data_IF_892554327782
#
_entry.id   IF_892554327782
#
_cell.length_a   1.000
_cell.length_b   1.000
_cell.length_c   1.000
_cell.angle_alpha   90.00
_cell.angle_beta   90.00
_cell.angle_gamma   90.00
#
_symmetry.space_group_name_H-M   'P 1'
#
loop_
_entity.id
_entity.type
_entity.pdbx_description
1 polymer ?
#
# COMPACT_ATOMS: atom_id res chain seq x y z
N UNK A 1 6.97 -7.72 10.39
CA UNK A 1 6.61 -7.18 11.40
C UNK A 1 7.41 -7.99 12.82
N UNK A 2 6.66 -9.52 12.46
CA UNK A 2 7.25 -10.71 13.43
C UNK A 2 8.95 -10.58 13.62
N UNK A 3 9.87 -10.34 12.81
CA UNK A 3 11.24 -10.92 13.29
C UNK A 3 11.45 -9.40 14.14
N UNK A 4 11.22 -7.99 13.84
CA UNK A 4 10.97 -6.96 14.56
C UNK A 4 10.64 -7.40 15.98
N UNK A 5 9.60 -7.56 16.22
CA UNK A 5 8.96 -7.95 17.80
C UNK A 5 9.94 -9.01 18.07
N UNK A 6 10.64 -9.75 17.44
CA UNK A 6 11.27 -11.43 18.31
C UNK A 6 12.97 -10.82 18.70
N UNK A 7 13.21 -9.62 17.56
CA UNK A 7 14.32 -8.81 17.80
C UNK A 7 14.60 -7.90 18.80
N UNK A 8 13.17 -7.67 19.42
CA UNK A 8 13.43 -6.65 20.46
C UNK A 8 12.97 -5.48 19.72
N UNK A 9 12.86 -5.19 18.70
CA UNK A 9 12.78 -3.60 17.99
C UNK A 9 11.66 -2.89 18.44
N UNK A 10 11.72 -1.47 18.61
CA UNK A 10 10.17 -0.57 19.30
C UNK A 10 9.27 -0.45 17.90
N UNK A 11 9.25 -1.27 17.11
CA UNK A 11 8.11 -0.51 16.03
C UNK A 11 6.88 -0.84 16.07
N UNK A 12 6.07 0.28 16.25
CA UNK A 12 4.71 0.58 16.14
C UNK A 12 3.69 0.70 15.84
N UNK A 13 4.39 0.12 14.14
CA UNK A 13 2.99 0.41 12.82
C UNK A 13 4.20 0.48 11.48
N UNK A 14 3.35 0.02 10.77
CA UNK A 14 3.64 -0.22 9.32
C UNK A 14 2.99 0.71 8.25
N UNK A 15 3.10 1.64 7.04
CA UNK A 15 2.36 2.45 6.84
C UNK A 15 2.83 1.99 4.94
N UNK A 16 2.29 1.53 4.06
CA UNK A 16 2.33 1.15 2.64
C UNK A 16 2.83 2.56 2.22
N UNK A 17 3.77 2.43 1.02
CA UNK A 17 3.87 3.63 0.05
C UNK A 17 3.24 2.79 -1.05
N UNK A 18 1.87 3.24 -1.86
CA UNK A 18 1.91 3.92 -1.47
C UNK A 18 -0.14 4.04 -1.68
N UNK A 19 -0.93 4.81 -1.29
CA UNK A 19 -2.53 4.05 -1.42
C UNK A 19 -3.05 4.67 -2.86
N UNK A 20 -2.57 5.03 -3.32
CA UNK A 20 -2.81 5.89 -4.77
C UNK A 20 -1.60 6.17 -5.57
N UNK A 21 -1.73 5.24 -7.06
CA UNK A 21 -0.49 5.78 -7.96
C UNK A 21 -1.04 7.53 -8.13
N UNK A 22 0.63 8.39 -8.00
CA UNK A 22 0.89 9.41 -7.59
C UNK A 22 1.82 9.60 -8.67
N UNK A 23 2.46 10.92 -8.65
CA UNK A 23 3.39 11.67 -8.94
C UNK A 23 5.17 11.08 -8.35
N UNK A 24 5.62 10.42 -9.40
CA UNK A 24 6.83 9.65 -8.41
C UNK A 24 8.18 10.59 -9.14
N UNK A 25 8.40 11.77 -8.58
CA UNK A 25 9.35 12.63 -8.62
C UNK A 25 9.80 12.65 -10.03
N UNK A 26 10.82 12.02 -10.12
CA UNK A 26 12.07 12.05 -11.50
C UNK A 26 11.25 11.05 -12.32
N UNK A 27 10.47 10.41 -12.09
CA UNK A 27 9.88 9.74 -12.68
C UNK A 27 8.42 9.82 -13.26
N UNK A 28 7.86 11.07 -12.54
CA UNK A 28 6.47 11.22 -12.73
C UNK A 28 5.31 10.03 -12.76
N UNK A 29 4.25 10.26 -13.73
CA UNK A 29 3.40 8.78 -13.83
C UNK A 29 3.67 8.14 -14.24
N UNK A 30 5.12 7.67 -14.65
CA UNK A 30 5.19 6.35 -15.38
C UNK A 30 5.59 4.93 -14.44
N UNK A 31 5.74 5.45 -13.16
CA UNK A 31 5.80 4.57 -12.42
C UNK A 31 4.78 4.25 -11.52
N UNK A 32 4.37 3.39 -10.50
CA UNK A 32 2.78 2.76 -9.94
C UNK A 32 2.99 1.73 -8.84
N UNK A 33 3.24 2.93 -7.50
CA UNK A 33 3.72 2.18 -6.25
C UNK A 33 2.45 1.70 -5.48
N UNK A 34 0.92 2.63 -5.90
CA UNK A 34 -0.45 2.83 -5.31
C UNK A 34 -1.18 1.50 -5.20
N UNK A 35 -1.23 0.76 -4.09
CA UNK A 35 -2.51 0.07 -4.06
C UNK A 35 -4.16 0.21 -4.60
N UNK A 36 -4.32 1.70 -5.43
CA UNK A 36 -4.98 1.70 -6.24
C UNK A 36 -4.28 2.25 -7.37
N UNK A 37 -4.82 1.73 -8.47
CA UNK A 37 -4.63 2.51 -9.88
C UNK A 37 -5.53 3.52 -10.06
N UNK A 38 -5.08 4.75 -10.56
CA UNK A 38 -5.65 6.00 -11.07
C UNK A 38 -5.54 6.23 -12.68
N UNK A 39 -6.45 6.01 -13.10
CA UNK A 39 -6.94 6.81 -14.32
C UNK A 39 -6.65 7.83 -14.52
N UNK A 40 -5.28 8.33 -14.99
CA UNK A 40 -4.75 9.69 -15.86
C UNK A 40 -5.67 10.14 -16.56
N UNK A 41 -6.36 9.30 -17.66
CA UNK A 41 -7.21 9.93 -18.73
C UNK A 41 -9.27 9.69 -19.01
N UNK A 42 -9.39 8.80 -17.70
CA UNK A 42 -10.07 9.09 -17.82
C UNK A 42 -10.97 9.27 -15.99
N UNK A 43 -10.94 10.78 -16.24
CA UNK A 43 -11.42 11.54 -14.87
C UNK A 43 -10.80 11.42 -13.70
N UNK A 44 -9.34 10.72 -13.52
CA UNK A 44 -9.01 9.92 -11.93
C UNK A 44 -9.59 9.13 -11.82
N UNK A 45 -10.13 8.15 -12.42
CA UNK A 45 -10.50 7.25 -11.92
C UNK A 45 -10.30 5.95 -10.63
N UNK A 46 -10.40 5.98 -9.76
CA UNK A 46 -10.05 5.20 -9.01
C UNK A 46 -10.27 3.05 -8.92
N UNK A 47 -8.78 2.74 -8.93
CA UNK A 47 -9.61 0.63 -9.17
C UNK A 47 -8.33 0.13 -8.63
N UNK A 48 -9.35 -0.53 -7.66
CA UNK A 48 -8.10 -1.37 -6.58
C UNK A 48 -7.69 -2.40 -7.27
N UNK A 49 -6.27 -2.73 -7.02
CA UNK A 49 -4.93 -3.41 -7.95
C UNK A 49 -5.53 -4.77 -6.49
N UNK A 50 -4.89 -5.95 -7.08
CA UNK A 50 -4.97 -7.11 -6.75
C UNK A 50 -4.60 -6.96 -5.01
N UNK A 51 -3.43 -6.11 -4.71
CA UNK A 51 -2.77 -5.49 -3.66
C UNK A 51 -3.63 -4.85 -2.65
N UNK A 52 -4.53 -4.40 -2.83
CA UNK A 52 -5.89 -4.00 -2.25
C UNK A 52 -6.44 -5.28 -1.35
N UNK A 53 -7.18 -5.76 -2.17
CA UNK A 53 -7.52 -7.57 -1.62
C UNK A 53 -6.71 -8.38 -0.66
N UNK A 54 -5.30 -8.40 -0.79
CA UNK A 54 -4.55 -9.09 0.09
C UNK A 54 -3.92 -8.28 1.64
N UNK A 55 -4.33 -6.78 0.68
CA UNK A 55 -3.69 -6.09 1.98
C UNK A 55 -4.16 -6.13 3.31
N UNK A 56 -6.25 -5.62 3.17
CA UNK A 56 -7.17 -5.73 3.29
C UNK A 56 -6.99 -7.33 4.44
N UNK A 57 -6.54 -8.22 3.74
CA UNK A 57 -6.92 -9.52 4.46
C UNK A 57 -5.71 -9.69 5.43
N UNK A 58 -4.67 -9.03 4.79
CA UNK A 58 -3.37 -8.97 5.93
C UNK A 58 -3.87 -8.12 7.49
N UNK A 59 -4.25 -7.29 6.79
CA UNK A 59 -4.63 -6.10 8.17
C UNK A 59 -5.60 -6.81 9.08
N UNK A 60 -6.91 -7.65 8.25
CA UNK A 60 -7.81 -8.11 9.21
C UNK A 60 -7.38 -9.71 10.00
N UNK A 61 -6.26 -10.14 9.15
CA UNK A 61 -5.89 -11.38 10.48
C UNK A 61 -5.19 -10.41 11.46
N UNK A 62 -4.79 -9.76 11.49
CA UNK A 62 -3.87 -8.82 12.64
C UNK A 62 -4.70 -8.28 13.92
N UNK A 63 -6.31 -8.60 13.41
CA UNK A 63 -7.37 -8.45 14.87
C UNK A 63 -8.09 -9.72 15.17
N UNK A 64 -8.04 -10.67 14.48
CA UNK A 64 -8.15 -11.99 15.27
C UNK A 64 -7.27 -13.04 16.16
N UNK A 65 -6.74 -11.87 16.53
CA UNK A 65 -5.70 -12.64 17.64
C UNK A 65 -5.47 -11.72 19.17
#
# INVERSE_FOLDING_TARGET
>A
MNQCREDGCNVHGYFVWSLLDNWEWNSGYTVRFGLYYVDYKNNLTRIPKGSVQWFKHFLEQEYDT
#
